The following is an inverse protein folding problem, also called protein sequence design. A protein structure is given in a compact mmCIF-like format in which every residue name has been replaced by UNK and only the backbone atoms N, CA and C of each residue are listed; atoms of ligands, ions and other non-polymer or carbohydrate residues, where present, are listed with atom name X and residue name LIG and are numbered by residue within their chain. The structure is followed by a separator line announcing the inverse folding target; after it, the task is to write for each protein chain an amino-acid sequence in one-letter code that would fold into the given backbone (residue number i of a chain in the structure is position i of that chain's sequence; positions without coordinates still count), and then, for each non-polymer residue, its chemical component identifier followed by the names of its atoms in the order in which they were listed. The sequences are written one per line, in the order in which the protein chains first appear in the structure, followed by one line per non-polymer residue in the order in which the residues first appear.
data_IF_132422393989
#
_entry.id   IF_132422393989
#
_cell.length_a   1.000
_cell.length_b   1.000
_cell.length_c   1.000
_cell.angle_alpha   90.00
_cell.angle_beta   90.00
_cell.angle_gamma   90.00
#
_symmetry.space_group_name_H-M   'P 1'
#
loop_
_entity.id
_entity.type
_entity.pdbx_description
1 polymer ?
#
# COMPACT_ATOMS: atom_id res chain seq x y z
N UNK A 1 12.74 9.20 11.56
CA UNK A 1 12.30 10.67 10.90
C UNK A 1 11.53 10.76 9.60
N UNK A 2 12.41 9.41 8.82
CA UNK A 2 11.56 9.63 7.31
C UNK A 2 10.47 9.05 7.23
N UNK A 3 9.93 8.15 7.75
CA UNK A 3 8.46 7.82 8.00
C UNK A 3 7.25 8.58 8.15
N UNK A 4 7.92 9.46 9.69
CA UNK A 4 7.01 10.45 9.91
C UNK A 4 7.16 11.99 9.54
N UNK A 5 7.93 11.97 8.42
CA UNK A 5 7.73 13.13 7.98
C UNK A 5 7.05 12.77 6.51
N UNK A 6 6.73 11.42 5.70
CA UNK A 6 5.66 10.92 5.41
C UNK A 6 4.51 11.02 5.73
N UNK A 7 4.45 10.87 6.93
CA UNK A 7 2.99 10.77 7.66
C UNK A 7 2.41 12.46 7.45
N UNK A 8 3.28 13.70 7.86
CA UNK A 8 3.03 14.84 7.93
C UNK A 8 2.90 15.44 6.37
N UNK A 9 3.54 14.73 5.73
CA UNK A 9 3.13 15.15 4.01
C UNK A 9 1.95 14.32 3.59
N UNK A 10 1.25 13.45 3.99
CA UNK A 10 0.17 12.92 3.74
C UNK A 10 -0.54 13.64 4.18
N UNK A 11 -0.85 13.86 5.44
CA UNK A 11 -1.62 15.08 6.13
C UNK A 11 -2.14 16.37 5.31
N UNK A 12 -0.76 16.32 5.24
CA UNK A 12 -1.31 17.75 3.52
C UNK A 12 -1.25 17.79 2.59
N UNK A 13 -2.01 15.90 2.10
CA UNK A 13 -2.81 15.62 0.32
C UNK A 13 -0.88 15.82 -0.50
N UNK A 14 -0.08 15.98 0.16
CA UNK A 14 0.85 16.03 -0.91
C UNK A 14 1.18 15.16 -1.83
N UNK A 15 1.10 15.05 -2.93
CA UNK A 15 1.64 13.63 -3.92
C UNK A 15 2.53 12.71 -3.60
N UNK A 16 2.46 11.72 -3.38
CA UNK A 16 4.11 10.65 -2.96
C UNK A 16 5.30 11.28 -3.63
N UNK A 17 4.94 11.26 -5.46
CA UNK A 17 6.18 11.45 -5.85
C UNK A 17 7.16 12.26 -5.58
N UNK A 18 6.60 13.49 -5.00
CA UNK A 18 6.78 14.37 -4.65
C UNK A 18 7.43 14.61 -3.00
N UNK A 19 7.44 13.33 -2.55
CA UNK A 19 7.94 12.89 -1.08
C UNK A 19 9.14 13.66 -0.76
N UNK A 20 10.07 13.07 -2.04
CA UNK A 20 11.59 12.50 -1.87
C UNK A 20 12.20 14.42 -2.14
N UNK A 21 11.55 15.17 -2.86
CA UNK A 21 12.11 16.83 -2.77
C UNK A 21 11.71 17.54 -1.60
N UNK A 22 10.55 17.00 -0.15
CA UNK A 22 10.86 17.66 0.10
C UNK A 22 11.69 16.82 1.58
N UNK A 23 12.11 15.43 1.43
CA UNK A 23 12.63 14.86 2.36
C UNK A 23 14.31 15.25 2.45
N UNK A 24 14.59 15.47 1.11
CA UNK A 24 15.93 15.73 0.77
C UNK A 24 16.54 16.85 1.30
N UNK A 25 15.44 18.18 1.74
CA UNK A 25 16.44 19.30 2.13
C UNK A 25 16.75 18.53 3.78
N UNK A 26 15.70 18.14 4.38
CA UNK A 26 15.13 17.56 5.98
C UNK A 26 16.55 17.32 6.20
N UNK A 27 16.85 15.94 5.45
CA UNK A 27 17.65 14.94 5.76
C UNK A 27 19.14 15.49 5.17
N UNK A 28 19.71 16.44 4.55
CA UNK A 28 20.10 17.44 4.20
C UNK A 28 20.82 18.56 5.20
N UNK A 29 19.65 19.27 5.74
CA UNK A 29 19.81 20.04 7.18
C UNK A 29 20.34 19.13 8.26
N UNK A 30 19.68 17.92 8.82
CA UNK A 30 20.51 17.17 9.49
C UNK A 30 21.62 16.72 9.55
N UNK A 31 22.21 16.02 8.53
CA UNK A 31 23.53 16.07 7.20
C UNK A 31 24.65 17.85 8.00
N UNK A 32 23.99 18.88 7.72
CA UNK A 32 24.90 20.10 8.37
C UNK A 32 24.57 20.20 9.49
N UNK A 33 23.96 20.19 10.42
CA UNK A 33 23.97 19.91 11.67
C UNK A 33 24.68 19.10 12.71
N UNK A 34 25.14 17.56 11.62
CA UNK A 34 26.05 16.84 12.56
C UNK A 34 27.54 16.80 12.27
N UNK A 35 27.27 17.44 10.68
CA UNK A 35 29.18 17.66 10.40
C UNK A 35 29.56 18.49 10.06
N UNK A 36 28.56 19.86 9.50
CA UNK A 36 29.39 21.07 8.97
C UNK A 36 28.33 22.14 9.22
N UNK A 37 27.72 22.60 10.56
CA UNK A 37 27.02 23.21 11.23
C UNK A 37 27.32 24.79 11.02
N UNK A 38 26.92 25.64 10.74
CA UNK A 38 27.37 26.84 10.39
C UNK A 38 27.13 27.73 11.63
N UNK A 39 28.17 28.10 12.25
CA UNK A 39 28.24 29.03 13.14
C UNK A 39 28.60 28.03 14.29
N UNK A 40 28.77 26.96 14.54
CA UNK A 40 29.15 26.08 15.79
C UNK A 40 29.85 25.24 15.10
N UNK A 41 30.64 24.21 16.58
CA UNK A 41 31.12 23.13 15.65
C UNK A 41 30.17 21.90 15.50
N UNK A 42 31.21 21.04 14.84
CA UNK A 42 30.21 19.75 14.68
C UNK A 42 30.20 18.78 15.81
N UNK A 43 29.09 17.93 15.34
CA UNK A 43 29.00 16.66 16.32
C UNK A 43 29.91 15.77 15.66
N UNK A 44 30.10 15.49 14.72
CA UNK A 44 30.87 14.46 14.24
C UNK A 44 31.69 15.42 13.27
N UNK A 45 33.19 15.06 13.34
CA UNK A 45 34.07 16.06 12.67
C UNK A 45 35.47 16.50 13.49
N UNK A 46 36.22 17.78 12.48
CA UNK A 46 37.45 17.82 13.25
C UNK A 46 37.01 19.49 13.22
N UNK A 47 37.56 19.53 14.75
CA UNK A 47 37.25 20.68 15.39
C UNK A 47 38.89 21.45 14.72
N UNK A 48 38.56 23.16 14.31
CA UNK A 48 39.67 23.61 13.40
C UNK A 48 40.08 25.09 14.97
N UNK A 49 41.30 25.17 14.88
CA UNK A 49 41.56 25.55 16.05
C UNK A 49 41.53 27.04 16.04
N UNK A 50 41.53 28.14 16.74
CA UNK A 50 41.72 27.43 18.58
C UNK A 50 40.82 26.88 19.13
N UNK A 51 41.40 25.73 19.55
CA UNK A 51 39.83 24.55 20.19
C UNK A 51 39.34 24.65 21.37
N UNK A 52 37.81 24.54 21.88
CA UNK A 52 37.04 24.96 22.28
C UNK A 52 37.65 24.19 24.19
N UNK A 53 37.60 25.14 24.97
CA UNK A 53 37.55 24.75 26.12
C UNK A 53 36.12 24.05 26.64
N UNK A 54 35.69 23.09 26.11
CA UNK A 54 34.31 22.43 26.70
C UNK A 54 34.01 22.28 28.21
N UNK A 55 32.92 22.79 27.99
CA UNK A 55 31.96 22.93 29.83
C UNK A 55 31.59 21.59 29.83
N UNK A 56 31.08 20.87 30.60
CA UNK A 56 30.33 19.78 30.48
C UNK A 56 28.57 20.20 30.76
N UNK A 57 28.32 21.26 30.86
CA UNK A 57 27.41 21.43 30.37
C UNK A 57 26.92 22.42 29.47
N UNK A 58 27.55 22.00 28.13
CA UNK A 58 27.71 23.01 27.07
C UNK A 58 27.10 24.57 27.30
N UNK A 59 27.63 24.95 28.10
CA UNK A 59 27.57 26.36 28.73
C UNK A 59 28.68 27.32 28.11
N UNK A 60 29.31 26.43 26.79
CA UNK A 60 30.45 27.61 26.35
C UNK A 60 30.35 27.83 24.77
N UNK A 61 28.94 28.20 24.34
CA UNK A 61 28.44 28.49 23.36
C UNK A 61 28.89 27.84 22.05
N UNK A 62 29.77 26.91 21.96
CA UNK A 62 30.65 26.02 20.84
C UNK A 62 29.67 25.29 20.03
N UNK A 63 28.33 24.78 20.75
CA UNK A 63 27.51 23.44 19.86
C UNK A 63 25.98 24.26 20.00
N UNK A 64 25.73 24.11 19.29
CA UNK A 64 24.00 24.64 19.09
C UNK A 64 23.14 23.53 19.56
N UNK A 65 21.80 24.09 20.10
CA UNK A 65 20.77 23.82 20.77
C UNK A 65 20.82 22.07 20.09
N UNK A 66 20.59 22.03 18.79
CA UNK A 66 20.64 20.84 17.77
C UNK A 66 21.75 19.41 18.17
N UNK A 67 23.06 20.22 18.00
CA UNK A 67 23.98 19.92 18.11
C UNK A 67 23.88 19.14 19.86
N UNK A 68 23.66 19.65 20.58
CA UNK A 68 23.78 19.48 21.74
C UNK A 68 22.79 18.64 22.18
N UNK A 69 21.51 18.48 21.71
CA UNK A 69 20.07 17.60 21.63
C UNK A 69 20.71 15.86 21.14
N UNK A 70 21.42 16.23 19.80
CA UNK A 70 22.20 15.14 19.16
C UNK A 70 23.24 14.49 19.73
N UNK A 71 24.22 15.05 20.45
CA UNK A 71 25.27 14.68 21.32
C UNK A 71 24.17 13.94 22.22
N UNK A 72 23.62 14.25 23.39
CA UNK A 72 22.51 13.53 24.82
C UNK A 72 21.98 12.31 23.78
N UNK A 73 21.02 12.65 22.27
CA UNK A 73 20.85 11.25 21.99
C UNK A 73 21.66 10.13 21.84
N UNK A 74 22.97 10.35 21.45
CA UNK A 74 23.61 9.35 20.41
C UNK A 74 24.32 8.65 22.03
N UNK A 75 24.77 9.72 23.28
CA UNK A 75 25.37 9.20 24.59
C UNK A 75 24.31 8.34 25.36
N UNK A 76 22.91 8.69 24.90
CA UNK A 76 22.20 7.91 25.24
C UNK A 76 21.15 8.21 27.12
N UNK A 77 21.99 9.49 27.17
CA UNK A 77 21.49 10.63 28.52
C UNK A 77 20.18 11.10 28.48
N UNK A 78 20.07 10.60 30.05
CA UNK A 78 18.75 10.68 29.85
C UNK A 78 17.59 9.92 29.32
N UNK A 79 16.46 8.66 30.04
CA UNK A 79 15.06 8.09 30.12
C UNK A 79 14.60 8.30 28.80
N UNK A 80 13.87 9.59 28.44
CA UNK A 80 13.30 10.10 27.33
C UNK A 80 14.40 9.86 26.19
N UNK A 81 15.43 9.81 26.06
CA UNK A 81 16.50 10.31 24.49
C UNK A 81 16.72 8.96 24.06
N UNK A 82 16.57 7.63 24.70
CA UNK A 82 16.65 6.88 24.35
C UNK A 82 15.65 6.32 23.30
N UNK A 83 14.70 6.66 22.65
CA UNK A 83 13.46 6.53 21.92
C UNK A 83 13.57 7.31 20.79
N UNK A 84 14.09 6.78 19.58
CA UNK A 84 14.35 7.26 17.99
C UNK A 84 12.94 8.05 17.61
N UNK A 85 11.69 7.39 18.02
CA UNK A 85 10.58 8.50 17.52
C UNK A 85 10.26 10.00 17.88
N UNK A 86 10.44 10.08 19.72
CA UNK A 86 10.32 11.28 20.12
C UNK A 86 11.62 12.38 19.37
N UNK A 87 12.50 11.11 19.60
CA UNK A 87 14.16 12.22 18.77
C UNK A 87 13.80 12.81 17.26
N UNK A 88 12.93 11.66 16.32
CA UNK A 88 12.52 12.31 14.98
C UNK A 88 11.78 12.91 15.16
N UNK A 89 10.96 13.07 15.47
CA UNK A 89 9.50 14.40 15.97
C UNK A 89 10.00 15.43 16.53
N UNK A 90 11.05 15.78 17.92
CA UNK A 90 11.61 17.18 17.76
C UNK A 90 12.59 17.67 16.47
N UNK A 91 12.62 16.73 16.13
CA UNK A 91 14.11 17.20 14.70
C UNK A 91 13.38 17.31 13.97
N UNK A 92 12.38 17.01 13.67
CA UNK A 92 11.51 17.36 12.21
C UNK A 92 10.54 18.76 12.62
N UNK A 93 10.09 18.72 14.06
CA UNK A 93 9.42 19.60 14.34
C UNK A 93 10.54 21.32 14.31
N UNK A 94 11.89 21.68 14.92
CA UNK A 94 12.31 22.00 14.77
C UNK A 94 12.77 22.64 13.55
N UNK A 95 13.30 21.20 12.24
CA UNK A 95 13.79 21.88 10.12
C UNK A 95 12.37 22.76 10.07
N UNK A 96 11.02 21.82 10.62
CA UNK A 96 9.94 22.88 9.77
C UNK A 96 9.81 24.17 10.32
N UNK A 97 9.93 24.53 11.65
CA UNK A 97 9.68 26.21 12.28
C UNK A 97 10.97 26.84 11.76
N UNK A 98 12.15 26.24 11.98
CA UNK A 98 13.66 26.81 12.02
C UNK A 98 13.52 27.15 9.98
N UNK A 99 12.63 26.56 9.10
CA UNK A 99 12.75 26.95 7.31
C UNK A 99 11.33 27.42 6.89
N UNK A 100 10.59 27.87 8.26
CA UNK A 100 9.50 28.17 8.06
C UNK A 100 8.91 27.83 6.91
N UNK A 101 8.53 26.40 6.75
CA UNK A 101 8.26 25.02 5.88
C UNK A 101 6.36 25.45 6.24
N UNK A 102 5.58 25.51 5.30
CA UNK A 102 4.60 25.32 6.02
C UNK A 102 3.85 24.54 5.06
N UNK A 103 3.23 23.32 4.56
CA UNK A 103 2.82 22.59 3.35
C UNK A 103 1.30 23.05 3.84
N UNK A 104 0.57 23.15 4.40
CA UNK A 104 -1.01 23.83 4.06
C UNK A 104 -0.96 24.66 3.00
N UNK A 105 0.38 25.01 2.36
CA UNK A 105 -0.04 25.75 1.30
C UNK A 105 0.36 25.25 -0.19
N UNK A 106 0.72 24.26 -0.15
CA UNK A 106 1.57 23.36 -1.03
C UNK A 106 0.11 21.71 -0.97
N UNK A 107 -1.00 22.07 -0.46
CA UNK A 107 -1.60 20.91 -0.16
C UNK A 107 -2.49 20.74 -1.20
N UNK A 108 -2.38 19.63 -2.39
CA UNK A 108 -3.37 19.28 -3.59
C UNK A 108 -4.78 19.58 -2.85
N UNK A 109 -5.85 19.53 -3.73
CA UNK A 109 -7.29 19.63 -3.26
C UNK A 109 -7.54 18.23 -3.35
N UNK A 110 -7.66 17.14 -2.37
CA UNK A 110 -8.11 15.75 -2.35
C UNK A 110 -8.65 15.43 -4.08
N UNK A 111 -8.93 15.67 -4.56
CA UNK A 111 -9.43 15.98 -6.09
C UNK A 111 -8.92 15.27 -7.17
N UNK A 112 -7.78 14.77 -7.33
CA UNK A 112 -7.25 14.30 -7.81
C UNK A 112 -7.94 13.10 -8.32
N UNK A 113 -8.71 12.22 -7.66
CA UNK A 113 -9.57 11.18 -7.72
C UNK A 113 -10.52 12.24 -8.29
N UNK A 114 -11.05 12.85 -9.13
CA UNK A 114 -11.75 12.69 -10.40
C UNK A 114 -11.67 13.58 -11.68
N UNK A 115 -11.67 13.14 -12.56
CA UNK A 115 -12.31 12.80 -14.09
C UNK A 115 -12.78 11.91 -14.16
N UNK A 116 -13.25 11.13 -13.41
CA UNK A 116 -14.00 9.81 -13.77
C UNK A 116 -15.55 10.66 -14.33
N UNK A 117 -15.54 10.65 -15.41
CA UNK A 117 -17.23 10.94 -16.04
C UNK A 117 -18.11 10.65 -14.26
N UNK A 118 -18.91 11.79 -14.23
CA UNK A 118 -19.74 11.84 -13.10
C UNK A 118 -21.00 11.33 -13.02
N UNK A 119 -21.13 10.45 -14.58
CA UNK A 119 -22.48 9.94 -14.85
C UNK A 119 -22.00 7.96 -15.16
N UNK A 120 -20.29 7.82 -14.81
CA UNK A 120 -19.85 6.51 -14.56
C UNK A 120 -19.88 6.58 -13.16
N UNK A 121 -19.59 7.40 -12.29
CA UNK A 121 -19.55 7.38 -10.64
C UNK A 121 -20.89 6.94 -10.14
N UNK A 122 -22.44 7.62 -10.62
CA UNK A 122 -23.33 7.68 -10.61
C UNK A 122 -23.93 5.88 -10.73
N UNK A 123 -23.48 5.42 -11.94
CA UNK A 123 -23.78 4.24 -12.36
C UNK A 123 -23.20 3.23 -11.35
N UNK A 124 -21.66 3.15 -10.96
CA UNK A 124 -20.95 2.47 -10.14
C UNK A 124 -21.86 2.29 -8.69
N UNK A 125 -22.40 3.23 -8.25
CA UNK A 125 -23.08 3.86 -6.88
C UNK A 125 -24.31 2.97 -6.86
N UNK A 126 -24.99 3.05 -8.12
CA UNK A 126 -26.20 2.41 -8.22
C UNK A 126 -26.66 0.68 -8.30
N UNK A 127 -25.37 0.25 -9.14
CA UNK A 127 -25.02 -0.92 -9.22
C UNK A 127 -24.71 -1.46 -8.07
N UNK A 128 -23.93 -0.94 -6.70
CA UNK A 128 -23.32 -0.84 -5.41
C UNK A 128 -24.28 -1.33 -4.68
N UNK A 129 -25.31 -0.54 -4.27
CA UNK A 129 -26.35 0.01 -3.91
C UNK A 129 -27.33 -1.51 -3.84
N UNK A 130 -27.27 -1.59 -5.27
CA UNK A 130 -27.85 -3.11 -5.88
C UNK A 130 -27.84 -4.54 -5.25
N UNK A 131 -26.26 -4.48 -5.54
CA UNK A 131 -25.72 -6.02 -5.16
C UNK A 131 -25.39 -5.87 -3.55
N UNK A 132 -25.58 -4.75 -2.81
CA UNK A 132 -25.52 -4.80 -1.61
C UNK A 132 -27.02 -5.18 -1.07
N UNK A 133 -27.67 -4.82 -1.85
CA UNK A 133 -29.10 -4.92 -1.18
C UNK A 133 -29.87 -6.35 -1.26
N UNK A 134 -29.24 -6.86 -2.60
CA UNK A 134 -29.10 -8.16 -2.30
C UNK A 134 -28.43 -9.11 -1.48
N UNK A 135 -27.30 -8.60 -0.95
CA UNK A 135 -26.63 -9.56 -0.20
C UNK A 135 -26.87 -9.71 1.05
N UNK A 136 -27.74 -8.22 1.23
CA UNK A 136 -28.90 -8.53 2.91
C UNK A 136 -29.67 -9.34 2.57
N UNK A 137 -30.41 -9.75 1.11
CA UNK A 137 -32.01 -10.41 1.26
C UNK A 137 -31.26 -12.06 1.59
N UNK A 138 -29.77 -12.14 1.55
CA UNK A 138 -29.77 -14.19 1.57
C UNK A 138 -29.66 -13.98 3.16
N UNK A 139 -29.81 -13.34 4.07
CA UNK A 139 -30.25 -13.22 5.33
C UNK A 139 -28.69 -14.72 6.42
N UNK A 140 -27.81 -14.11 5.98
CA UNK A 140 -26.79 -14.28 6.40
C UNK A 140 -26.37 -14.11 7.67
N UNK A 141 -26.23 -15.25 8.87
CA UNK A 141 -25.60 -15.33 10.46
C UNK A 141 -24.41 -15.22 9.89
N UNK A 142 -23.84 -14.43 11.29
CA UNK A 142 -22.16 -14.72 10.73
C UNK A 142 -21.35 -15.69 11.10
N UNK A 143 -22.06 -16.53 12.01
CA UNK A 143 -21.33 -18.32 12.16
C UNK A 143 -21.44 -19.21 10.97
N UNK A 144 -22.99 -19.15 10.32
CA UNK A 144 -23.19 -19.79 9.30
C UNK A 144 -22.68 -19.57 7.84
N UNK A 145 -21.87 -18.55 7.87
CA UNK A 145 -21.96 -17.42 6.64
C UNK A 145 -20.01 -18.41 6.87
N UNK A 146 -19.20 -18.20 7.46
CA UNK A 146 -17.82 -19.09 7.37
C UNK A 146 -18.43 -20.01 7.23
N UNK A 147 -19.08 -21.39 8.13
CA UNK A 147 -19.22 -22.71 7.83
C UNK A 147 -19.86 -22.72 6.26
N UNK A 148 -20.48 -22.18 5.80
CA UNK A 148 -21.42 -22.34 4.05
C UNK A 148 -20.21 -22.22 3.17
N UNK A 149 -19.01 -21.15 3.51
CA UNK A 149 -18.33 -20.93 2.62
C UNK A 149 -16.60 -22.06 2.71
N UNK A 150 -16.86 -22.11 4.21
CA UNK A 150 -15.96 -23.43 4.45
C UNK A 150 -16.16 -24.78 3.70
N UNK A 151 -17.53 -25.22 3.80
CA UNK A 151 -17.82 -25.86 3.00
C UNK A 151 -18.30 -26.10 1.14
N UNK A 152 -17.91 -24.71 0.79
CA UNK A 152 -18.23 -24.44 -0.33
C UNK A 152 -16.84 -25.06 -1.31
N UNK A 153 -17.34 -26.25 -2.03
CA UNK A 153 -16.32 -26.92 -2.86
C UNK A 153 -16.63 -26.78 -4.53
N UNK A 154 -16.34 -25.97 -5.07
CA UNK A 154 -16.54 -25.28 -6.52
C UNK A 154 -15.42 -25.76 -7.27
N UNK A 155 -15.36 -26.58 -8.81
CA UNK A 155 -14.32 -26.37 -9.68
C UNK A 155 -13.57 -25.27 -10.09
N UNK A 156 -14.35 -24.40 -10.14
CA UNK A 156 -13.74 -22.73 -10.46
C UNK A 156 -12.86 -22.28 -9.67
N UNK A 157 -13.48 -22.31 -8.30
CA UNK A 157 -12.81 -21.82 -6.95
C UNK A 157 -10.92 -22.65 -6.76
N UNK A 158 -11.59 -23.84 -7.10
CA UNK A 158 -10.43 -24.94 -7.16
C UNK A 158 -9.07 -24.37 -8.34
N UNK A 159 -9.90 -24.05 -9.54
CA UNK A 159 -9.19 -23.69 -10.75
C UNK A 159 -8.58 -22.14 -10.59
N UNK A 160 -9.32 -21.24 -9.91
CA UNK A 160 -8.68 -20.05 -9.77
C UNK A 160 -7.34 -19.76 -8.60
N UNK A 161 -7.57 -20.94 -7.33
CA UNK A 161 -6.31 -21.15 -6.95
C UNK A 161 -5.38 -21.78 -7.05
N UNK A 162 -5.29 -22.49 -8.53
CA UNK A 162 -4.21 -23.13 -9.05
C UNK A 162 -3.20 -22.32 -9.60
N UNK A 163 -3.94 -21.24 -10.64
CA UNK A 163 -4.06 -20.36 -11.50
C UNK A 163 -3.16 -19.68 -10.35
N UNK A 164 -3.70 -18.76 -9.41
CA UNK A 164 -3.05 -17.71 -8.80
C UNK A 164 -1.83 -18.32 -7.95
N UNK A 165 -1.46 -19.46 -7.53
CA UNK A 165 -0.52 -19.90 -7.03
C UNK A 165 0.99 -20.53 -7.61
N UNK A 166 -0.07 -20.46 -9.03
CA UNK A 166 1.22 -20.61 -10.13
C UNK A 166 1.88 -19.67 -10.52
N UNK A 167 0.90 -18.53 -10.75
CA UNK A 167 1.36 -16.35 -10.87
C UNK A 167 2.52 -16.66 -9.98
N UNK A 168 1.86 -16.82 -8.44
CA UNK A 168 2.89 -16.14 -7.13
C UNK A 168 3.76 -17.13 -7.47
N UNK A 169 4.20 -18.80 -7.17
CA UNK A 169 5.36 -19.51 -8.29
C UNK A 169 6.45 -18.74 -9.43
N UNK A 170 6.05 -18.24 -10.47
CA UNK A 170 6.27 -17.53 -11.30
C UNK A 170 7.14 -16.42 -10.73
N UNK A 171 6.81 -15.68 -10.13
CA UNK A 171 6.84 -14.60 -9.67
C UNK A 171 8.04 -14.53 -8.43
N UNK A 172 8.05 -15.85 -7.58
CA UNK A 172 8.92 -16.25 -6.81
C UNK A 172 10.42 -16.83 -7.45
N UNK A 173 10.09 -17.74 -9.04
CA UNK A 173 11.21 -17.99 -9.17
C UNK A 173 11.59 -16.82 -10.14
N UNK A 174 10.79 -15.86 -10.94
CA UNK A 174 11.68 -14.96 -11.48
C UNK A 174 12.53 -14.06 -10.11
N UNK A 175 11.77 -13.44 -8.98
CA UNK A 175 12.70 -12.89 -8.13
C UNK A 175 14.05 -13.72 -7.25
N UNK A 176 13.68 -15.41 -7.54
CA UNK A 176 15.06 -16.02 -7.54
C UNK A 176 14.88 -16.64 -5.55
N UNK A 177 14.26 -17.07 -5.08
CA UNK A 177 13.77 -17.76 -4.09
C UNK A 177 15.19 -18.29 -3.45
N UNK A 178 15.05 -17.58 -1.75
CA UNK A 178 16.01 -18.40 -1.43
C UNK A 178 17.56 -18.11 -0.88
N UNK A 179 17.93 -17.66 -1.51
CA UNK A 179 19.36 -16.94 -1.81
C UNK A 179 19.73 -15.42 -1.72
N UNK A 180 18.79 -14.89 -1.85
CA UNK A 180 19.17 -13.21 -1.90
C UNK A 180 19.09 -12.84 -1.14
N UNK A 181 19.87 -12.03 -0.09
CA UNK A 181 19.80 -10.81 0.99
C UNK A 181 18.98 -9.94 0.55
N UNK A 182 17.57 -9.70 1.48
CA UNK A 182 17.08 -8.13 1.27
C UNK A 182 18.41 -7.04 1.54
N UNK A 183 18.26 -6.18 0.92
CA UNK A 183 19.50 -5.20 1.32
C UNK A 183 18.44 -3.94 2.21
N UNK A 184 17.40 -3.81 1.41
CA UNK A 184 16.71 -2.49 1.57
C UNK A 184 15.12 -2.93 1.07
N UNK A 185 13.98 -2.08 1.76
CA UNK A 185 12.88 -2.05 1.19
C UNK A 185 12.59 -0.70 1.33
N UNK A 186 11.70 -0.24 0.80
CA UNK A 186 10.92 1.15 0.86
C UNK A 186 9.27 0.97 1.28
N UNK A 187 9.05 1.37 1.96
CA UNK A 187 6.98 0.79 2.34
C UNK A 187 6.34 2.26 1.32
N UNK A 188 5.34 2.11 0.54
CA UNK A 188 4.28 2.77 0.53
C UNK A 188 4.19 3.72 1.04
N UNK A 189 3.57 4.84 1.34
CA UNK A 189 3.43 5.58 2.09
C UNK A 189 1.98 5.41 2.95
N UNK A 190 0.75 5.46 2.10
CA UNK A 190 -0.77 4.92 1.93
C UNK A 190 -0.95 3.12 2.20
N UNK A 191 -0.51 2.74 1.55
CA UNK A 191 -0.84 1.23 1.80
C UNK A 191 0.15 0.35 2.19
N UNK A 192 -0.31 -1.15 2.31
CA UNK A 192 0.65 -1.92 3.23
C UNK A 192 1.32 -2.84 2.30
N UNK A 193 1.87 -2.36 1.23
CA UNK A 193 2.95 -2.84 0.54
C UNK A 193 4.66 -2.29 0.59
N UNK A 194 5.48 -3.30 -0.26
CA UNK A 194 6.79 -2.88 0.11
C UNK A 194 7.43 -2.62 -1.34
N UNK A 195 8.37 -2.44 -1.65
CA UNK A 195 9.23 -2.56 -2.80
C UNK A 195 10.74 -2.71 -2.31
N UNK A 196 10.72 -4.11 -2.82
CA UNK A 196 12.25 -5.10 -1.71
C UNK A 196 13.40 -5.05 -2.87
N UNK A 197 14.63 -4.29 -2.15
CA UNK A 197 15.74 -4.37 -3.03
C UNK A 197 16.71 -5.36 -2.62
N UNK A 198 17.10 -6.69 -3.50
CA UNK A 198 17.98 -8.01 -3.15
C UNK A 198 19.03 -7.10 -3.51
N UNK A 199 20.36 -8.04 -2.87
CA UNK A 199 21.55 -7.99 -3.41
C UNK A 199 22.15 -8.94 -4.09
N UNK A 200 22.70 -8.34 -5.20
CA UNK A 200 23.75 -8.66 -6.46
C UNK A 200 22.30 -8.69 -7.42
N UNK A 201 23.48 -8.61 -8.76
CA UNK A 201 22.98 -8.56 -10.25
C UNK A 201 22.21 -9.88 -10.58
N UNK A 202 20.71 -10.00 -10.57
CA UNK A 202 19.99 -10.25 -11.87
C UNK A 202 18.97 -10.26 -11.56
N UNK A 203 18.08 -9.13 -12.27
CA UNK A 203 16.87 -8.97 -12.27
C UNK A 203 16.81 -7.33 -12.71
N UNK A 204 16.66 -6.95 -13.95
CA UNK A 204 15.80 -5.53 -14.25
C UNK A 204 14.73 -5.38 -13.44
N UNK A 205 14.08 -5.86 -12.91
CA UNK A 205 13.07 -6.34 -12.02
C UNK A 205 12.65 -6.56 -10.97
N UNK A 206 12.43 -5.58 -9.34
CA UNK A 206 12.21 -6.29 -8.28
C UNK A 206 10.99 -5.96 -7.84
N UNK A 207 10.56 -7.06 -6.66
CA UNK A 207 9.26 -7.79 -6.36
C UNK A 207 8.58 -6.23 -5.60
N UNK A 208 7.24 -6.21 -5.47
CA UNK A 208 6.58 -5.97 -5.13
C UNK A 208 5.76 -6.80 -3.87
N UNK A 209 5.55 -6.49 -2.34
CA UNK A 209 5.42 -7.69 -1.36
C UNK A 209 3.93 -7.01 -0.41
N UNK A 210 3.38 -7.33 0.21
CA UNK A 210 2.02 -7.50 0.76
C UNK A 210 2.77 -7.16 2.06
N UNK A 211 2.70 -6.20 2.76
CA UNK A 211 3.04 -5.63 4.36
C UNK A 211 1.62 -6.49 5.52
N UNK A 212 2.07 -6.61 6.82
CA UNK A 212 1.17 -7.03 7.36
C UNK A 212 0.44 -5.85 7.98
N UNK A 213 -0.74 -5.55 8.69
CA UNK A 213 -0.74 -4.82 9.81
C UNK A 213 -1.36 -5.55 11.07
N UNK A 214 -0.74 -4.58 12.03
CA UNK A 214 0.21 -3.02 11.83
C UNK A 214 1.23 -3.35 11.95
N UNK A 215 1.67 -4.54 12.00
CA UNK A 215 3.57 -4.93 11.99
C UNK A 215 4.18 -4.60 11.38
N UNK A 216 3.99 -3.84 9.95
CA UNK A 216 4.46 -3.78 7.94
C UNK A 216 5.60 -5.33 8.17
N UNK A 217 5.08 -6.38 8.43
CA UNK A 217 6.18 -7.53 8.38
C UNK A 217 5.91 -8.16 6.94
N UNK A 218 6.40 -8.60 6.22
CA UNK A 218 5.78 -9.37 4.85
C UNK A 218 5.01 -10.40 5.40
N UNK A 219 3.98 -10.38 4.94
CA UNK A 219 2.80 -11.22 4.69
C UNK A 219 3.54 -12.39 4.39
N UNK A 220 3.36 -13.28 4.88
CA UNK A 220 3.76 -15.13 4.19
C UNK A 220 2.95 -15.94 2.88
N UNK A 221 3.54 -16.38 2.15
CA UNK A 221 2.79 -16.60 1.24
C UNK A 221 1.65 -18.05 1.56
N UNK A 222 1.41 -18.25 2.44
CA UNK A 222 0.57 -19.32 3.03
C UNK A 222 -0.61 -18.51 3.86
N UNK A 223 -0.52 -17.26 4.35
CA UNK A 223 -1.44 -16.15 4.33
C UNK A 223 -2.20 -15.60 3.07
N UNK A 224 -1.36 -15.24 2.24
CA UNK A 224 -1.81 -14.71 1.21
C UNK A 224 -2.96 -15.48 0.36
N UNK A 225 -2.13 -17.23 0.53
CA UNK A 225 -2.83 -18.01 -0.42
C UNK A 225 -4.45 -18.32 0.37
N UNK A 226 -4.09 -18.45 1.67
CA UNK A 226 -5.19 -18.66 2.67
C UNK A 226 -6.43 -17.42 2.32
N UNK A 227 -5.90 -16.18 2.12
CA UNK A 227 -6.99 -14.98 1.95
C UNK A 227 -7.59 -15.00 0.64
N UNK A 228 -6.69 -15.56 -0.37
CA UNK A 228 -7.13 -16.00 -2.15
C UNK A 228 -7.89 -16.82 -1.89
N UNK A 229 -8.35 -18.14 -1.01
CA UNK A 229 -8.61 -18.79 -0.99
C UNK A 229 -10.02 -18.48 -0.27
N UNK A 230 -10.53 -17.59 0.46
CA UNK A 230 -11.10 -16.84 1.31
C UNK A 230 -12.29 -16.39 0.25
N UNK A 231 -11.45 -15.12 0.17
CA UNK A 231 -11.82 -14.33 -1.15
C UNK A 231 -12.89 -14.95 -2.63
N UNK A 232 -12.38 -15.72 -2.93
CA UNK A 232 -12.02 -16.39 -4.14
C UNK A 232 -13.49 -17.13 -3.91
N UNK A 233 -13.76 -18.02 -2.86
CA UNK A 233 -14.92 -18.88 -2.94
C UNK A 233 -16.27 -18.44 -2.29
N UNK A 234 -15.53 -17.22 -1.18
CA UNK A 234 -17.03 -16.20 -1.15
C UNK A 234 -17.56 -15.06 -2.40
N UNK A 235 -16.74 -14.72 -3.20
CA UNK A 235 -17.26 -13.95 -4.13
C UNK A 235 -17.83 -15.29 -5.20
N UNK A 236 -17.46 -16.33 -5.55
CA UNK A 236 -17.88 -17.40 -6.69
C UNK A 236 -19.21 -17.14 -5.38
N UNK A 237 -19.42 -18.03 -4.61
CA UNK A 237 -21.09 -17.76 -4.16
C UNK A 237 -21.68 -16.82 -4.17
N UNK A 238 -21.55 -15.48 -3.60
CA UNK A 238 -22.44 -14.51 -4.02
C UNK A 238 -22.60 -14.34 -5.43
N UNK A 239 -21.75 -14.70 -6.42
CA UNK A 239 -21.89 -14.32 -7.81
C UNK A 239 -23.00 -15.04 -8.31
N UNK A 240 -22.70 -16.68 -7.94
CA UNK A 240 -23.32 -17.89 -8.28
C UNK A 240 -25.29 -17.16 -7.77
N UNK A 241 -25.06 -16.99 -6.61
CA UNK A 241 -27.11 -16.64 -6.21
C UNK A 241 -27.33 -15.60 -7.08
N UNK A 242 -26.20 -14.68 -7.32
CA UNK A 242 -26.62 -13.26 -8.13
C UNK A 242 -27.15 -13.71 -9.57
N UNK A 243 -26.35 -14.41 -10.14
CA UNK A 243 -26.42 -15.24 -11.91
C UNK A 243 -28.24 -15.98 -11.54
N UNK A 244 -28.05 -17.22 -10.55
CA UNK A 244 -29.43 -17.86 -10.63
C UNK A 244 -30.73 -17.14 -10.20
N UNK A 245 -30.76 -16.10 -9.33
CA UNK A 245 -31.79 -14.70 -9.29
C UNK A 245 -32.28 -13.68 -10.64
N UNK A 246 -30.75 -13.95 -11.55
CA UNK A 246 -31.31 -13.17 -12.65
C UNK A 246 -31.67 -14.29 -13.99
N UNK A 247 -33.26 -13.99 -13.91
CA UNK A 247 -33.61 -15.00 -14.55
C UNK A 247 -33.67 -14.83 -16.18
N UNK A 248 -32.75 -14.23 -16.54
CA UNK A 248 -32.56 -13.32 -18.43
C UNK A 248 -30.99 -13.94 -18.85
N UNK A 249 -30.31 -14.80 -17.85
CA UNK A 249 -28.97 -15.32 -18.32
C UNK A 249 -28.99 -17.14 -18.05
N UNK A 250 -30.27 -17.55 -18.35
CA UNK A 250 -30.84 -18.68 -18.49
C UNK A 250 -30.20 -20.14 -19.08
N UNK A 251 -29.16 -20.00 -19.68
CA UNK A 251 -27.77 -21.17 -20.24
C UNK A 251 -26.88 -21.00 -18.96
N UNK A 252 -26.91 -22.48 -18.86
CA UNK A 252 -25.66 -23.04 -17.67
C UNK A 252 -24.28 -22.59 -18.61
N UNK A 253 -24.01 -22.62 -19.60
CA UNK A 253 -22.87 -22.15 -20.67
C UNK A 253 -22.63 -20.53 -19.82
N UNK A 254 -23.65 -19.88 -20.13
CA UNK A 254 -23.25 -18.19 -19.62
C UNK A 254 -22.58 -18.79 -18.20
N UNK A 255 -23.58 -19.40 -17.17
CA UNK A 255 -23.14 -18.43 -15.94
C UNK A 255 -21.47 -19.21 -15.31
N UNK A 256 -21.09 -20.27 -15.77
CA UNK A 256 -19.89 -21.19 -15.89
C UNK A 256 -19.21 -20.33 -16.82
N UNK A 257 -19.28 -19.14 -17.72
CA UNK A 257 -17.93 -18.72 -18.50
C UNK A 257 -18.12 -17.42 -17.69
N UNK A 258 -18.78 -16.66 -17.28
CA UNK A 258 -19.02 -15.27 -16.76
C UNK A 258 -18.31 -15.55 -15.14
N UNK A 259 -18.41 -16.95 -14.44
CA UNK A 259 -17.71 -17.50 -12.92
C UNK A 259 -16.21 -17.06 -13.76
N UNK A 260 -16.04 -17.76 -14.58
CA UNK A 260 -14.65 -17.81 -14.92
C UNK A 260 -14.11 -16.77 -15.21
N UNK A 261 -14.79 -15.89 -16.19
CA UNK A 261 -14.04 -14.58 -16.41
C UNK A 261 -13.88 -13.81 -15.40
N UNK A 262 -14.50 -13.99 -14.27
CA UNK A 262 -14.56 -13.02 -12.97
C UNK A 262 -13.42 -13.62 -12.52
N UNK A 263 -12.77 -14.90 -12.46
CA UNK A 263 -11.42 -14.79 -12.20
C UNK A 263 -10.36 -14.74 -12.61
N UNK A 264 -10.57 -14.83 -14.30
CA UNK A 264 -9.66 -14.17 -14.88
C UNK A 264 -9.49 -13.17 -14.97
N UNK A 265 -10.25 -11.74 -14.27
CA UNK A 265 -10.49 -10.76 -14.34
C UNK A 265 -9.54 -10.33 -12.98
N UNK A 266 -10.03 -11.03 -11.60
CA UNK A 266 -9.16 -10.87 -10.68
C UNK A 266 -7.65 -10.73 -10.19
N UNK A 267 -7.23 -12.02 -11.53
CA UNK A 267 -6.26 -12.79 -11.47
C UNK A 267 -5.26 -11.29 -12.56
N UNK A 268 -5.89 -10.67 -13.50
CA UNK A 268 -5.84 -9.45 -13.87
C UNK A 268 -5.37 -8.20 -13.11
N UNK A 269 -6.26 -8.16 -12.66
CA UNK A 269 -5.86 -7.03 -11.44
C UNK A 269 -4.97 -7.25 -10.55
N UNK A 270 -4.39 -8.40 -9.94
CA UNK A 270 -3.59 -8.75 -8.96
C UNK A 270 -2.14 -8.56 -9.57
N UNK A 271 -2.03 -9.33 -10.94
CA UNK A 271 -0.60 -10.05 -11.25
C UNK A 271 -0.18 -9.18 -12.50
N UNK A 272 -1.15 -8.65 -13.24
CA UNK A 272 -0.99 -7.87 -14.47
C UNK A 272 -1.82 -7.01 -14.99
N UNK A 273 -1.93 -6.03 -14.22
CA UNK A 273 -3.07 -4.16 -14.58
C UNK A 273 -2.53 -4.26 -15.76
N UNK A 274 -3.25 -2.89 -16.15
CA UNK A 274 -3.55 -3.00 -17.20
C UNK A 274 -2.36 -1.21 -17.08
N UNK A 275 -3.02 -0.40 -15.97
CA UNK A 275 -2.61 0.97 -16.26
C UNK A 275 -2.11 1.23 -14.10
N UNK A 276 -2.00 0.21 -13.81
CA UNK A 276 -1.02 0.59 -12.86
C UNK A 276 0.30 -0.77 -12.43
N UNK A 277 0.39 -0.23 -11.19
CA UNK A 277 1.38 -1.35 -10.67
C UNK A 277 0.59 -3.03 -10.34
N UNK A 278 1.38 -4.75 -10.20
CA UNK A 278 0.70 -5.08 -9.61
C UNK A 278 0.51 -5.51 -8.39
N UNK A 279 -0.16 -6.02 -7.73
CA UNK A 279 -0.18 -6.18 -6.34
C UNK A 279 0.76 -7.09 -5.48
N UNK A 280 0.83 -8.20 -6.34
CA UNK A 280 1.93 -9.03 -5.98
C UNK A 280 2.54 -9.35 -7.88
N UNK A 281 3.98 -8.79 -7.80
CA UNK A 281 4.46 -9.10 -8.75
C UNK A 281 5.66 -8.48 -8.97
N UNK A 282 6.45 -7.93 -9.88
CA UNK A 282 7.95 -7.18 -9.93
C UNK A 282 7.54 -6.37 -10.98
N UNK A 283 8.23 -5.43 -10.56
CA UNK A 283 8.31 -4.15 -11.36
C UNK A 283 9.70 -3.62 -11.81
N UNK A 284 9.57 -3.01 -12.66
CA UNK A 284 11.34 -2.84 -13.35
C UNK A 284 11.88 -1.81 -12.23
N UNK A 285 13.48 -1.96 -12.04
CA UNK A 285 14.33 -1.09 -10.94
C UNK A 285 14.49 0.32 -11.48
N UNK A 286 14.21 1.34 -10.92
CA UNK A 286 15.04 2.63 -11.46
C UNK A 286 15.81 3.00 -10.34
N UNK A 287 17.17 2.50 -10.32
CA UNK A 287 18.05 2.62 -9.31
C UNK A 287 17.88 2.27 -7.87
N UNK A 288 17.83 3.47 -6.61
CA UNK A 288 17.52 3.04 -5.52
C UNK A 288 15.66 3.54 -5.32
N UNK A 289 15.36 3.96 -6.36
CA UNK A 289 13.99 4.55 -6.27
C UNK A 289 12.92 3.67 -6.32
N UNK A 290 11.88 3.58 -5.81
CA UNK A 290 10.59 3.23 -5.19
C UNK A 290 9.63 3.30 -6.66
N UNK A 291 8.82 2.60 -7.02
CA UNK A 291 7.98 2.75 -8.34
C UNK A 291 7.05 4.23 -7.78
N UNK A 292 6.75 4.47 -7.08
CA UNK A 292 5.62 5.72 -6.44
C UNK A 292 6.49 6.90 -6.34
N UNK A 293 8.03 6.73 -6.69
CA UNK A 293 9.06 8.21 -5.95
C UNK A 293 9.07 8.40 -7.42
N UNK A 294 8.80 8.07 -8.41
CA UNK A 294 9.30 8.32 -9.68
C UNK A 294 8.25 9.11 -10.13
N UNK A 295 8.92 10.34 -10.52
CA UNK A 295 7.87 11.52 -10.99
C UNK A 295 7.21 11.54 -12.16
N UNK A 296 5.54 11.73 -12.95
CA UNK A 296 5.49 11.53 -14.31
C UNK A 296 5.68 11.79 -15.33
N UNK A 297 6.88 12.75 -14.85
CA UNK A 297 7.70 12.86 -16.37
C UNK A 297 8.70 11.90 -16.44
N UNK A 298 9.41 11.05 -15.84
CA UNK A 298 9.97 10.03 -15.94
C UNK A 298 9.56 8.58 -16.87
N UNK A 299 8.52 8.36 -16.46
CA UNK A 299 8.08 7.45 -16.50
C UNK A 299 6.21 6.98 -17.44
N UNK A 300 6.41 6.93 -18.64
CA UNK A 300 5.10 7.02 -19.36
C UNK A 300 4.06 5.97 -18.89
N UNK A 301 4.79 4.74 -18.29
CA UNK A 301 3.87 3.72 -18.24
C UNK A 301 2.50 3.62 -17.03
N UNK A 302 2.48 4.17 -15.94
CA UNK A 302 1.42 4.51 -14.78
C UNK A 302 0.95 5.26 -14.94
N UNK A 303 -0.41 5.85 -14.69
CA UNK A 303 -0.94 6.86 -14.45
C UNK A 303 -0.80 7.40 -12.55
N UNK A 304 -1.10 6.07 -12.23
CA UNK A 304 -1.22 6.34 -10.64
C UNK A 304 -0.73 4.58 -10.26
N UNK A 305 0.07 5.02 -9.28
CA UNK A 305 0.79 3.51 -8.73
C UNK A 305 -0.44 2.65 -8.13
N UNK A 306 -1.18 2.52 -7.76
CA UNK A 306 -2.46 1.57 -7.68
C UNK A 306 -3.79 2.05 -7.97
N UNK A 307 -4.86 1.42 -8.52
CA UNK A 307 -6.05 2.11 -8.38
C UNK A 307 -6.93 1.13 -7.86
N UNK A 308 -8.27 1.73 -7.24
CA UNK A 308 -9.26 1.42 -6.40
C UNK A 308 -9.40 0.32 -5.58
N UNK A 309 -9.40 -0.39 -6.70
CA UNK A 309 -9.65 -2.00 -6.87
C UNK A 309 -8.66 -2.42 -5.99
N UNK A 310 -7.41 -2.38 -6.63
CA UNK A 310 -6.47 -2.68 -5.70
C UNK A 310 -5.53 -2.03 -4.40
N UNK A 311 -5.90 -1.37 -4.36
CA UNK A 311 -5.94 -0.08 -2.86
C UNK A 311 -6.63 -1.14 -2.08
N UNK A 312 -7.84 -1.78 -2.36
CA UNK A 312 -8.68 -2.47 -1.49
C UNK A 312 -8.20 -4.00 -1.17
N UNK A 313 -7.83 -4.22 -2.47
CA UNK A 313 -6.93 -5.67 -2.08
C UNK A 313 -6.06 -6.02 -1.72
N UNK A 314 -4.96 -4.86 -1.56
CA UNK A 314 -3.70 -4.98 -0.87
C UNK A 314 -4.07 -4.65 0.94
N UNK A 315 -5.15 -3.70 1.05
CA UNK A 315 -5.58 -4.34 2.27
C UNK A 315 -6.55 -5.56 2.74
N UNK A 316 -7.11 -6.22 2.00
CA UNK A 316 -7.76 -7.22 2.32
C UNK A 316 -6.21 -8.09 2.82
N UNK A 317 -5.18 -8.50 1.75
CA UNK A 317 -4.03 -9.22 1.79
C UNK A 317 -3.33 -8.79 2.95
N UNK A 318 -3.16 -7.81 3.40
CA UNK A 318 -2.67 -7.11 4.62
C UNK A 318 -2.89 -7.77 5.90
N UNK A 319 -4.30 -8.70 6.32
CA UNK A 319 -4.71 -8.70 7.64
C UNK A 319 -4.50 -10.20 7.65
N UNK A 320 -4.32 -10.52 8.62
CA UNK A 320 -3.59 -11.96 9.24
C UNK A 320 -5.58 -12.24 8.83
N UNK A 321 -6.62 -12.13 9.93
CA UNK A 321 -7.14 -12.76 9.99
C UNK A 321 -8.53 -11.47 9.33
N UNK A 322 -9.92 -11.93 9.07
CA UNK A 322 -10.80 -11.06 9.03
C UNK A 322 -12.10 -11.78 9.96
N UNK A 323 -12.29 -10.79 10.47
CA UNK A 323 -13.50 -11.78 11.60
C UNK A 323 -14.78 -10.56 11.32
N UNK A 324 -14.73 -9.38 10.61
CA UNK A 324 -15.70 -8.67 10.52
C UNK A 324 -16.24 -8.69 9.15
N UNK A 325 -18.02 -9.95 9.26
CA UNK A 325 -18.57 -10.19 8.06
C UNK A 325 -18.57 -9.27 7.21
N UNK A 326 -19.26 -7.85 7.97
CA UNK A 326 -19.64 -6.95 7.16
C UNK A 326 -18.81 -6.41 6.91
N UNK A 327 -17.74 -5.96 6.90
CA UNK A 327 -16.48 -5.55 5.87
C UNK A 327 -15.83 -6.40 5.08
N UNK A 328 -16.36 -7.52 4.77
CA UNK A 328 -15.49 -8.58 4.19
C UNK A 328 -16.81 -8.78 3.03
N UNK A 329 -18.09 -8.52 3.43
CA UNK A 329 -19.33 -8.64 2.42
C UNK A 329 -19.14 -7.33 1.48
N UNK A 330 -18.76 -5.77 1.85
CA UNK A 330 -18.40 -4.70 2.05
C UNK A 330 -17.09 -4.11 0.60
N UNK A 331 -16.01 -5.79 0.73
CA UNK A 331 -15.42 -5.90 -0.21
C UNK A 331 -15.93 -6.35 -1.20
N UNK A 332 -16.40 -7.91 -0.93
CA UNK A 332 -17.20 -8.62 -1.96
C UNK A 332 -18.23 -7.85 -3.09
N UNK A 333 -19.05 -7.13 -2.56
CA UNK A 333 -20.17 -6.56 -3.14
C UNK A 333 -19.22 -4.90 -4.14
N UNK A 334 -18.20 -4.71 -3.81
CA UNK A 334 -17.13 -3.93 -4.30
C UNK A 334 -16.54 -4.32 -5.64
N UNK A 335 -16.12 -5.15 -4.90
CA UNK A 335 -15.05 -6.17 -6.67
C UNK A 335 -16.60 -6.36 -7.10
N UNK A 336 -17.62 -7.15 -6.89
CA UNK A 336 -18.32 -7.61 -8.10
C UNK A 336 -19.38 -6.55 -8.54
N UNK A 337 -19.16 -5.31 -7.98
CA UNK A 337 -19.88 -4.14 -8.36
C UNK A 337 -18.53 -3.90 -9.83
N UNK A 338 -17.42 -3.49 -9.33
CA UNK A 338 -16.82 -2.71 -10.40
C UNK A 338 -16.18 -4.15 -11.60
N UNK A 339 -16.30 -5.57 -11.43
CA UNK A 339 -16.36 -6.26 -12.22
C UNK A 339 -17.55 -6.38 -13.47
N UNK A 340 -18.44 -6.53 -13.00
CA UNK A 340 -19.93 -6.23 -13.97
C UNK A 340 -19.68 -5.05 -14.43
N UNK A 341 -19.24 -3.48 -14.00
CA UNK A 341 -18.82 -2.73 -15.05
C UNK A 341 -18.26 -2.86 -15.78
N UNK A 342 -16.52 -3.39 -15.38
CA UNK A 342 -15.34 -3.87 -16.31
C UNK A 342 -15.68 -4.54 -17.85
N UNK A 343 -16.79 -5.65 -17.73
CA UNK A 343 -16.76 -6.35 -18.97
C UNK A 343 -18.28 -5.75 -19.26
N UNK A 344 -18.27 -4.56 -19.62
CA UNK A 344 -19.66 -3.71 -19.91
C UNK A 344 -20.81 -5.17 -19.89
N UNK A 345 -20.54 -5.89 -18.52
CA UNK A 345 -22.04 -6.37 -18.65
C UNK A 345 -23.33 -5.48 -18.04
N UNK A 346 -23.90 -4.86 -18.90
CA UNK A 346 -25.26 -3.69 -19.13
C UNK A 346 -26.29 -4.96 -19.42
N UNK A 347 -26.31 -5.95 -19.35
CA UNK A 347 -27.82 -6.89 -19.11
C UNK A 347 -28.02 -7.64 -17.41
N UNK A 348 -26.84 -7.18 -16.58
CA UNK A 348 -27.28 -7.21 -15.60
C UNK A 348 -28.11 -6.41 -14.75
N UNK A 349 -29.29 -6.11 -15.19
CA UNK A 349 -30.33 -5.58 -14.45
C UNK A 349 -30.73 -6.24 -12.94
N UNK A 350 -30.24 -5.89 -11.89
CA UNK A 350 -30.92 -6.80 -10.66
C UNK A 350 -31.90 -6.23 -10.21
N UNK A 351 -32.96 -6.27 -10.87
CA UNK A 351 -34.36 -5.97 -10.47
C UNK A 351 -34.80 -7.10 -9.41
N UNK A 352 -34.22 -6.70 -7.85
CA UNK A 352 -35.10 -7.32 -7.06
C UNK A 352 -36.28 -6.65 -6.89
N UNK A 353 -36.96 -7.29 -6.70
CA UNK A 353 -38.34 -7.50 -6.47
C UNK A 353 -39.14 -7.76 -4.99
#
# INVERSE_FOLDING_TARGET
MYELHEIILNEHNIPIADYKTHQRPLFNWLLQELFEPSGSDPVFGLVVPPYPVWKSDFSDHHLGPIQIFLIRFFAGVGRDNRSAKPAASYLIETYLTQNKIDYSALSQPSSIKEKEDESFQLRINATYQEIMRFISTLEIDDDDFWVMISRFKNRFVKQARSDFSQECQRIEVTTGRNNKKLNAKTCHPKLPIAFCFYSQPIGVVEPLRILSLPEKKMVTPSSISRNFKLLSTALDFIHLELLDKNSKLDSQNSHDLMRQKLFEWLNEMIFNPKDSLPIIGVVQKNGSLAPWDLCKKDTPTFNTSFGPIQERLIRFFSKEFINDLQEFLDILGFLLTHWIHSEHINQIKLEVH
#
